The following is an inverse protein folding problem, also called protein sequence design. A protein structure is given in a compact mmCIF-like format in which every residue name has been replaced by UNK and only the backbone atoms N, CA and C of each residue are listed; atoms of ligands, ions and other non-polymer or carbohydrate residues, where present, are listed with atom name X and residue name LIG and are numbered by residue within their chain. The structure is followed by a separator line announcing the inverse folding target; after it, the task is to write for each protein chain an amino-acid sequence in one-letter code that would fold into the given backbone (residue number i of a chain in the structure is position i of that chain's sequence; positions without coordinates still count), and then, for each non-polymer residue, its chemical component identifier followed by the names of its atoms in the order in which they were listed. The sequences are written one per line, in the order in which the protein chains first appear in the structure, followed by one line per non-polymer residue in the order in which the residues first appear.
data_IF_339595910986
#
_entry.id   IF_339595910986
#
_cell.length_a   1.000
_cell.length_b   1.000
_cell.length_c   1.000
_cell.angle_alpha   90.00
_cell.angle_beta   90.00
_cell.angle_gamma   90.00
#
_symmetry.space_group_name_H-M   'P 1'
#
loop_
_entity.id
_entity.type
_entity.pdbx_description
1 polymer ?
#
# COMPACT_ATOMS: atom_id res chain seq x y z
N UNK A 1 -25.55 14.85 47.65
CA UNK A 1 -25.95 14.00 46.51
C UNK A 1 -24.89 14.76 45.51
N UNK A 2 -23.82 14.09 45.52
CA UNK A 2 -22.27 15.07 44.37
C UNK A 2 -23.23 14.05 42.88
N UNK A 3 -23.43 14.79 42.26
CA UNK A 3 -24.04 14.68 40.70
C UNK A 3 -22.64 14.13 40.16
N UNK A 4 -22.63 12.66 39.83
CA UNK A 4 -21.53 11.81 38.88
C UNK A 4 -21.61 12.91 37.43
N UNK A 5 -20.71 13.57 37.10
CA UNK A 5 -20.54 14.22 35.77
C UNK A 5 -19.89 12.55 35.25
N UNK A 6 -20.70 12.16 34.05
CA UNK A 6 -20.18 11.18 33.33
C UNK A 6 -19.44 11.82 32.18
N UNK A 7 -18.34 11.64 32.39
CA UNK A 7 -16.92 12.18 31.19
C UNK A 7 -17.90 11.68 29.77
N UNK A 8 -17.85 12.52 29.16
CA UNK A 8 -18.19 12.64 27.48
C UNK A 8 -17.49 11.67 26.75
N UNK A 9 -18.26 10.48 26.28
CA UNK A 9 -17.53 9.45 25.65
C UNK A 9 -17.05 10.15 24.41
N UNK A 10 -15.26 10.06 24.54
CA UNK A 10 -14.60 10.58 23.51
C UNK A 10 -14.67 10.05 21.78
N UNK A 11 -15.82 10.97 21.22
CA UNK A 11 -15.99 10.59 19.96
C UNK A 11 -15.04 10.55 18.88
N UNK A 12 -14.46 9.22 18.51
CA UNK A 12 -13.46 8.92 17.33
C UNK A 12 -13.56 9.69 16.48
N UNK A 13 -12.95 10.85 15.57
CA UNK A 13 -12.98 11.48 14.66
C UNK A 13 -13.29 10.47 13.22
N UNK A 14 -12.89 9.15 12.98
CA UNK A 14 -13.75 8.55 12.05
C UNK A 14 -14.38 7.75 12.12
N UNK A 15 -15.25 7.74 13.57
CA UNK A 15 -16.31 6.28 13.69
C UNK A 15 -15.56 4.98 14.23
N UNK A 16 -16.38 4.05 13.48
CA UNK A 16 -16.06 2.84 13.29
C UNK A 16 -14.57 2.65 12.12
N UNK A 17 -14.21 2.66 11.89
CA UNK A 17 -12.87 2.97 10.81
C UNK A 17 -11.66 2.96 11.62
N UNK A 18 -11.98 4.05 12.48
CA UNK A 18 -10.85 4.21 13.31
C UNK A 18 -10.96 3.31 14.70
N UNK A 19 -11.70 3.23 15.29
CA UNK A 19 -12.12 2.13 16.42
C UNK A 19 -11.04 0.76 15.68
N UNK A 20 -11.50 0.24 14.28
CA UNK A 20 -10.74 -0.88 13.92
C UNK A 20 -9.80 -1.25 13.73
N UNK A 21 -9.21 0.29 13.02
CA UNK A 21 -7.98 0.60 13.24
C UNK A 21 -6.96 0.39 14.53
N UNK A 22 -7.74 0.99 15.70
CA UNK A 22 -6.87 1.04 16.65
C UNK A 22 -6.73 -0.74 17.17
N UNK A 23 -7.88 -1.28 17.31
CA UNK A 23 -7.84 -2.30 17.20
C UNK A 23 -6.61 -3.30 16.56
N UNK A 24 -6.46 -3.27 15.49
CA UNK A 24 -5.41 -4.15 14.39
C UNK A 24 -3.76 -3.21 15.10
N UNK A 25 -4.06 -1.99 15.76
CA UNK A 25 -2.74 -1.57 16.10
C UNK A 25 -2.10 -2.30 17.40
N UNK A 26 -2.89 -2.18 18.05
CA UNK A 26 -3.25 -3.10 19.73
C UNK A 26 -2.49 -4.44 19.51
N UNK A 27 -3.28 -5.03 18.34
CA UNK A 27 -2.63 -6.46 18.08
C UNK A 27 -1.53 -6.71 17.57
N UNK A 28 -0.80 -5.79 16.90
CA UNK A 28 0.59 -5.67 16.35
C UNK A 28 1.38 -4.90 17.69
N UNK A 29 0.92 -4.67 18.65
CA UNK A 29 1.80 -4.73 19.82
C UNK A 29 1.82 -6.00 20.88
N UNK A 30 3.55 -5.65 21.31
CA UNK A 30 3.87 -6.48 22.49
C UNK A 30 2.18 -7.22 23.08
N UNK A 31 2.37 -8.65 23.37
CA UNK A 31 1.08 -9.05 24.65
C UNK A 31 1.18 -8.38 26.06
N UNK A 32 0.56 -7.03 25.84
CA UNK A 32 0.09 -7.11 27.68
C UNK A 32 -0.67 -7.39 28.23
N UNK A 33 -0.75 -7.42 28.89
CA UNK A 33 -1.60 -8.11 30.27
C UNK A 33 -3.47 -8.00 29.84
N UNK A 34 -3.63 -7.13 29.27
CA UNK A 34 -4.89 -6.93 28.57
C UNK A 34 -5.62 -7.72 27.78
N UNK A 35 -6.89 -7.60 28.16
CA UNK A 35 -7.27 -9.19 27.36
C UNK A 35 -7.64 -8.83 26.08
N UNK A 36 -7.92 -7.63 25.70
CA UNK A 36 -7.73 -6.94 24.43
C UNK A 36 -6.51 -7.91 23.68
N UNK A 37 -5.46 -7.67 23.87
CA UNK A 37 -4.00 -7.90 23.69
C UNK A 37 -3.66 -9.90 23.56
N UNK A 38 -4.73 -10.13 24.60
CA UNK A 38 -4.82 -11.35 24.74
C UNK A 38 -5.22 -12.37 23.46
N UNK A 39 -6.47 -11.93 23.34
CA UNK A 39 -7.37 -12.29 21.93
C UNK A 39 -7.36 -12.17 20.59
N UNK A 40 -5.89 -11.68 20.09
CA UNK A 40 -5.86 -12.01 18.83
C UNK A 40 -6.04 -12.81 17.85
N UNK A 41 -7.02 -12.94 16.76
CA UNK A 41 -7.68 -14.40 16.17
C UNK A 41 -6.58 -14.38 14.90
N UNK A 42 -5.61 -13.81 14.90
CA UNK A 42 -5.01 -13.73 13.39
C UNK A 42 -3.89 -14.72 14.19
N UNK A 43 -3.33 -15.63 13.49
CA UNK A 43 -2.69 -16.93 14.08
C UNK A 43 -1.50 -16.40 12.77
N UNK A 44 0.20 -16.93 13.19
CA UNK A 44 1.05 -16.90 12.36
C UNK A 44 0.61 -17.97 11.26
N UNK A 45 0.79 -17.47 10.24
CA UNK A 45 0.40 -18.30 8.72
C UNK A 45 1.46 -19.19 8.31
N UNK A 46 0.95 -20.71 7.51
CA UNK A 46 1.70 -21.57 7.32
C UNK A 46 1.79 -21.71 6.02
N UNK A 47 1.49 -20.81 5.17
CA UNK A 47 1.07 -21.23 3.73
C UNK A 47 2.35 -20.84 3.04
N UNK A 48 2.60 -21.98 2.34
CA UNK A 48 3.70 -21.44 1.19
C UNK A 48 3.46 -21.38 -0.16
N UNK A 49 4.22 -20.79 -1.02
CA UNK A 49 4.02 -20.84 -1.99
C UNK A 49 3.63 -21.93 -3.37
N UNK A 50 4.30 -22.95 -2.78
CA UNK A 50 3.86 -23.86 -3.95
C UNK A 50 2.55 -24.55 -2.93
N UNK A 51 2.07 -24.57 -1.62
CA UNK A 51 0.83 -24.81 -1.46
C UNK A 51 -0.74 -24.04 -2.38
N UNK A 52 0.31 -22.71 -2.76
CA UNK A 52 -0.39 -22.29 -3.74
C UNK A 52 -0.91 -22.78 -5.41
N UNK A 53 -0.34 -23.46 -5.67
CA UNK A 53 0.40 -24.26 -6.60
C UNK A 53 -0.50 -25.45 -6.39
N UNK A 54 -0.87 -26.27 -5.81
CA UNK A 54 -1.70 -27.38 -5.21
C UNK A 54 -3.06 -26.70 -5.34
N UNK A 55 -3.64 -25.71 -5.90
CA UNK A 55 -4.87 -25.35 -5.71
C UNK A 55 -5.07 -25.54 -7.01
N UNK A 56 -6.31 -26.17 -7.53
CA UNK A 56 -5.99 -26.99 -9.09
C UNK A 56 -7.30 -26.02 -9.78
N UNK A 57 -7.65 -24.74 -8.75
CA UNK A 57 -8.77 -23.79 -9.45
C UNK A 57 -7.89 -22.57 -9.58
N UNK A 58 -6.47 -22.63 -9.05
CA UNK A 58 -5.68 -21.06 -9.40
C UNK A 58 -4.51 -21.11 -10.33
N UNK A 59 -4.85 -20.39 -11.12
CA UNK A 59 -3.73 -20.23 -12.28
C UNK A 59 -2.46 -19.24 -11.18
N UNK A 60 -1.42 -20.19 -11.94
CA UNK A 60 -0.48 -19.31 -10.65
C UNK A 60 0.81 -18.98 -12.01
N UNK A 61 0.73 -18.01 -12.15
CA UNK A 61 2.58 -17.35 -13.12
C UNK A 61 3.21 -16.77 -12.36
N UNK A 62 4.56 -17.32 -12.29
CA UNK A 62 5.70 -16.88 -12.06
C UNK A 62 6.88 -16.76 -12.88
N UNK A 63 8.21 -15.89 -12.65
CA UNK A 63 8.53 -15.26 -13.92
C UNK A 63 8.57 -14.12 -14.49
N UNK A 64 7.20 -13.71 -14.57
CA UNK A 64 7.00 -12.40 -15.19
C UNK A 64 7.68 -11.55 -14.93
N UNK A 65 8.25 -10.80 -16.18
CA UNK A 65 9.36 -9.79 -16.50
C UNK A 65 8.57 -8.46 -15.51
N UNK A 66 9.15 -8.17 -14.68
CA UNK A 66 8.54 -7.40 -13.54
C UNK A 66 9.34 -5.99 -14.31
N UNK A 67 7.70 -5.08 -14.48
CA UNK A 67 7.86 -3.71 -15.05
C UNK A 67 8.19 -2.73 -13.98
N UNK A 68 8.77 -1.53 -14.49
CA UNK A 68 8.73 -0.80 -13.91
C UNK A 68 7.64 0.21 -13.45
N UNK A 69 7.21 0.18 -12.19
CA UNK A 69 6.05 0.94 -12.21
C UNK A 69 6.18 2.50 -11.92
N UNK A 70 5.69 3.59 -13.37
CA UNK A 70 6.16 4.54 -12.75
C UNK A 70 5.34 5.22 -11.40
N UNK A 71 4.30 4.54 -10.96
CA UNK A 71 3.64 5.51 -10.09
C UNK A 71 4.60 5.34 -8.48
N UNK A 72 5.88 4.26 -8.31
CA UNK A 72 6.18 4.45 -7.29
C UNK A 72 7.78 4.43 -7.84
N UNK A 73 8.47 4.63 -8.62
CA UNK A 73 9.86 4.45 -9.44
C UNK A 73 10.81 5.45 -9.03
N UNK A 74 10.10 6.61 -8.53
CA UNK A 74 10.63 7.91 -8.26
C UNK A 74 10.95 7.86 -6.92
N UNK A 75 10.22 6.72 -6.17
CA UNK A 75 10.10 6.75 -4.48
C UNK A 75 10.84 5.28 -4.29
N UNK A 76 11.21 4.41 -5.40
CA UNK A 76 12.43 3.82 -4.97
C UNK A 76 13.78 4.08 -5.11
N UNK A 77 13.99 5.42 -5.81
CA UNK A 77 15.20 5.76 -5.81
C UNK A 77 15.55 6.31 -4.61
N UNK A 78 14.54 6.92 -3.53
CA UNK A 78 14.46 7.20 -2.40
C UNK A 78 14.98 6.04 -1.53
N UNK A 79 14.31 4.67 -1.47
CA UNK A 79 14.97 3.94 -0.98
C UNK A 79 16.11 2.95 -1.19
N UNK A 80 17.15 3.57 -1.78
CA UNK A 80 18.91 3.39 -2.89
C UNK A 80 17.80 1.85 -2.75
N UNK A 81 16.77 1.40 -3.20
CA UNK A 81 16.53 -0.17 -3.93
C UNK A 81 16.62 0.51 -5.48
N UNK A 82 17.58 -0.72 -6.23
CA UNK A 82 17.35 -0.12 -7.23
C UNK A 82 16.00 -1.43 -7.91
N UNK A 83 15.44 -0.60 -8.67
CA UNK A 83 13.96 -1.55 -8.66
C UNK A 83 14.11 -2.43 -9.93
N UNK A 84 13.25 -2.58 -10.84
CA UNK A 84 13.21 -3.88 -11.64
C UNK A 84 14.30 -4.11 -12.42
N UNK A 85 15.04 -2.71 -12.53
CA UNK A 85 16.51 -3.37 -13.37
C UNK A 85 17.69 -4.09 -12.58
N UNK A 86 17.74 -3.88 -11.40
CA UNK A 86 18.58 -4.95 -10.54
C UNK A 86 18.21 -6.67 -10.54
N UNK A 87 17.21 -6.63 -11.52
CA UNK A 87 17.16 -8.42 -11.74
C UNK A 87 17.10 -8.89 -10.71
N UNK A 88 16.58 -8.34 -9.01
CA UNK A 88 16.20 -9.19 -8.09
C UNK A 88 14.85 -8.64 -7.68
N UNK A 89 14.27 -8.63 -8.95
CA UNK A 89 12.63 -8.46 -8.65
C UNK A 89 11.55 -9.30 -9.63
N UNK A 90 10.66 -9.89 -8.30
CA UNK A 90 9.78 -11.05 -9.48
C UNK A 90 8.58 -10.20 -9.66
N UNK A 91 7.77 -10.89 -10.86
CA UNK A 91 6.56 -10.48 -10.89
C UNK A 91 6.02 -11.95 -10.67
N UNK A 92 4.57 -11.86 -10.38
CA UNK A 92 3.62 -12.88 -9.58
C UNK A 92 1.92 -12.51 -10.09
N UNK A 93 1.26 -13.24 -10.90
CA UNK A 93 0.31 -13.38 -10.90
C UNK A 93 -0.50 -14.31 -10.76
N UNK A 94 -1.88 -14.35 -9.75
CA UNK A 94 -2.58 -15.48 -8.90
C UNK A 94 -4.35 -15.49 -9.84
N UNK A 95 -4.76 -16.20 -10.46
CA UNK A 95 -5.99 -15.87 -10.68
C UNK A 95 -7.12 -17.29 -10.59
N UNK A 96 -7.90 -17.03 -9.99
CA UNK A 96 -9.29 -17.97 -10.39
C UNK A 96 -10.32 -17.40 -11.14
N UNK A 97 -11.11 -18.32 -12.26
CA UNK A 97 -11.84 -17.47 -13.10
C UNK A 97 -13.00 -18.57 -12.75
N UNK A 98 -14.41 -17.72 -12.58
CA UNK A 98 -15.49 -18.03 -12.31
C UNK A 98 -15.54 -19.22 -13.73
N UNK A 99 -15.91 -20.57 -13.85
CA UNK A 99 -15.97 -21.17 -14.76
C UNK A 99 -17.55 -21.31 -15.08
N UNK A 100 -18.35 -21.43 -13.63
CA UNK A 100 -19.57 -21.66 -13.70
C UNK A 100 -21.03 -20.53 -14.25
N UNK A 101 -20.06 -19.13 -14.00
CA UNK A 101 -20.89 -18.32 -15.03
C UNK A 101 -20.60 -17.90 -16.16
N UNK A 102 -19.88 -18.74 -16.79
CA UNK A 102 -19.30 -18.53 -18.07
C UNK A 102 -20.91 -19.06 -18.93
N UNK A 103 -21.27 -18.04 -19.73
CA UNK A 103 -22.39 -18.25 -20.91
C UNK A 103 -21.52 -17.81 -22.48
N UNK A 104 -20.91 -19.14 -23.14
CA UNK A 104 -20.48 -18.83 -24.23
C UNK A 104 -21.32 -17.77 -25.16
N UNK A 105 -22.51 -17.29 -24.80
CA UNK A 105 -23.65 -16.35 -25.50
C UNK A 105 -23.40 -15.43 -25.52
N UNK A 106 -22.87 -15.03 -23.72
CA UNK A 106 -23.18 -14.10 -23.26
C UNK A 106 -21.67 -12.84 -24.01
N UNK A 107 -22.03 -11.97 -25.23
CA UNK A 107 -21.14 -11.46 -26.02
C UNK A 107 -20.53 -10.22 -24.80
N UNK A 108 -21.17 -9.95 -23.86
CA UNK A 108 -21.32 -8.30 -23.13
C UNK A 108 -20.69 -9.02 -21.81
N UNK A 109 -20.41 -9.88 -21.57
CA UNK A 109 -19.63 -10.94 -19.98
C UNK A 109 -18.18 -10.36 -20.31
N UNK A 110 -17.55 -9.73 -19.48
CA UNK A 110 -15.78 -8.88 -19.87
C UNK A 110 -15.40 -10.32 -19.12
N UNK A 111 -13.63 -10.25 -20.10
CA UNK A 111 -13.26 -11.05 -19.05
C UNK A 111 -13.07 -10.83 -17.58
N UNK A 112 -12.83 -9.72 -16.72
CA UNK A 112 -12.27 -9.12 -16.20
C UNK A 112 -13.41 -9.45 -15.05
N UNK A 113 -15.34 -9.70 -14.98
CA UNK A 113 -16.03 -10.25 -14.02
C UNK A 113 -15.39 -11.64 -14.14
N UNK A 114 -14.83 -12.45 -14.42
CA UNK A 114 -14.56 -13.96 -14.44
C UNK A 114 -13.98 -14.25 -13.30
N UNK A 115 -12.86 -13.08 -13.17
CA UNK A 115 -11.73 -13.32 -11.96
C UNK A 115 -12.63 -13.19 -11.00
N UNK A 116 -12.20 -13.83 -9.81
CA UNK A 116 -13.39 -14.18 -8.57
C UNK A 116 -12.06 -13.82 -7.50
N UNK A 117 -10.76 -14.77 -7.68
CA UNK A 117 -9.76 -14.22 -7.36
C UNK A 117 -8.57 -14.02 -7.81
N UNK A 118 -8.00 -12.63 -7.49
CA UNK A 118 -6.90 -12.08 -8.22
C UNK A 118 -5.68 -11.78 -7.11
N UNK A 119 -4.39 -12.64 -7.50
CA UNK A 119 -3.63 -11.72 -6.41
C UNK A 119 -2.91 -11.13 -7.82
N UNK A 120 -1.88 -9.60 -7.79
CA UNK A 120 -0.82 -9.30 -8.96
C UNK A 120 -0.07 -8.15 -8.05
N UNK A 121 1.34 -8.63 -8.34
CA UNK A 121 2.40 -8.21 -7.25
C UNK A 121 3.73 -8.16 -8.00
N UNK A 122 4.74 -7.49 -7.38
CA UNK A 122 6.04 -7.83 -7.52
C UNK A 122 6.49 -8.11 -5.99
N UNK A 123 7.97 -8.95 -6.22
CA UNK A 123 8.78 -8.58 -4.78
C UNK A 123 10.13 -8.11 -5.12
N UNK A 124 11.06 -7.23 -4.00
CA UNK A 124 11.90 -6.85 -4.03
C UNK A 124 12.97 -6.86 -2.81
N UNK A 125 13.93 -6.66 -3.16
CA UNK A 125 14.67 -6.57 -1.42
C UNK A 125 14.28 -5.48 -0.26
N UNK A 126 13.64 -6.16 0.63
CA UNK A 126 12.78 -4.91 1.43
C UNK A 126 11.55 -4.53 1.26
N UNK A 127 10.94 -4.74 -0.19
CA UNK A 127 9.64 -4.10 -0.70
C UNK A 127 8.57 -5.12 -1.33
N UNK A 128 7.64 -5.18 -0.86
CA UNK A 128 6.26 -5.77 -1.73
C UNK A 128 5.53 -4.60 -2.20
N UNK A 129 4.97 -5.11 -3.34
CA UNK A 129 4.18 -4.28 -4.30
C UNK A 129 2.98 -5.27 -4.59
N UNK A 130 1.92 -4.56 -4.19
CA UNK A 130 0.78 -5.16 -4.62
C UNK A 130 0.16 -4.68 -5.61
N UNK A 131 -0.59 -4.96 -6.70
CA UNK A 131 -1.20 -4.31 -7.89
C UNK A 131 -2.15 -4.20 -7.59
N UNK A 132 -3.17 -5.54 -7.55
CA UNK A 132 -4.36 -5.71 -7.44
C UNK A 132 -4.96 -7.21 -6.58
N UNK A 133 -5.57 -7.16 -5.59
CA UNK A 133 -6.41 -8.02 -4.69
C UNK A 133 -7.56 -8.33 -4.66
N UNK A 134 -8.20 -9.18 -4.78
CA UNK A 134 -9.75 -9.51 -5.22
C UNK A 134 -9.68 -10.87 -4.77
N UNK A 135 -10.63 -10.92 -4.07
CA UNK A 135 -10.73 -12.67 -3.11
C UNK A 135 -12.02 -12.60 -2.65
N UNK A 136 -12.77 -13.89 -2.62
CA UNK A 136 -14.12 -14.48 -2.81
C UNK A 136 -13.86 -15.80 -1.80
N UNK A 137 -13.02 -16.50 -1.78
CA UNK A 137 -12.65 -17.71 -1.11
C UNK A 137 -11.43 -18.35 -1.37
N UNK A 138 -10.40 -19.02 -0.54
CA UNK A 138 -9.47 -20.02 -0.45
C UNK A 138 -8.77 -18.71 0.76
N UNK A 139 -7.46 -19.05 0.91
CA UNK A 139 -6.45 -18.23 1.96
C UNK A 139 -6.81 -17.02 1.64
N UNK A 140 -6.51 -16.46 2.79
CA UNK A 140 -6.87 -14.60 2.89
C UNK A 140 -5.39 -14.12 1.90
N UNK A 141 -6.07 -12.88 1.24
CA UNK A 141 -4.92 -12.58 0.64
C UNK A 141 -3.47 -12.04 1.47
N UNK A 142 -3.80 -11.54 2.73
CA UNK A 142 -2.70 -11.39 3.46
C UNK A 142 -1.60 -12.57 3.38
N UNK A 143 -2.76 -13.53 3.43
CA UNK A 143 -1.67 -15.02 3.99
C UNK A 143 -0.36 -15.26 2.22
N UNK A 144 -0.99 -14.92 1.16
CA UNK A 144 -0.58 -14.92 -0.19
C UNK A 144 0.52 -14.17 -0.33
N UNK A 145 0.57 -12.72 0.07
CA UNK A 145 1.16 -11.76 -0.17
C UNK A 145 2.23 -12.09 0.90
N UNK A 146 2.13 -12.88 2.40
CA UNK A 146 3.52 -13.13 2.80
C UNK A 146 4.10 -14.20 2.10
N UNK A 147 3.32 -15.64 1.37
CA UNK A 147 3.86 -16.92 1.16
C UNK A 147 4.55 -16.09 -0.20
N UNK A 148 4.50 -15.64 -0.89
CA UNK A 148 4.91 -14.90 -2.37
C UNK A 148 6.12 -14.20 -1.47
N UNK A 149 6.24 -13.06 -0.76
CA UNK A 149 7.56 -12.45 -0.66
C UNK A 149 8.38 -13.29 0.01
N UNK A 150 8.37 -14.46 1.16
CA UNK A 150 8.99 -15.32 1.90
C UNK A 150 9.23 -16.50 0.50
N UNK A 151 9.15 -16.38 -0.50
CA UNK A 151 9.25 -17.31 -1.82
C UNK A 151 11.08 -17.12 -2.14
N UNK A 152 10.83 -15.58 -1.97
CA UNK A 152 11.59 -14.74 -2.94
C UNK A 152 13.17 -14.14 -1.86
N UNK A 153 12.53 -13.64 -0.69
CA UNK A 153 13.39 -13.37 0.28
C UNK A 153 12.93 -13.39 2.32
N UNK A 154 13.58 -13.51 3.27
CA UNK A 154 13.47 -13.66 4.10
C UNK A 154 12.29 -12.52 4.95
N UNK A 155 11.78 -12.80 5.40
CA UNK A 155 10.44 -11.87 5.90
C UNK A 155 11.12 -10.74 6.70
N UNK A 156 11.94 -11.00 7.80
CA UNK A 156 12.35 -10.16 8.45
C UNK A 156 12.83 -8.99 7.82
N UNK A 157 13.31 -9.18 6.10
CA UNK A 157 13.84 -8.08 5.26
C UNK A 157 12.58 -7.03 5.16
N UNK A 158 11.59 -7.69 5.00
CA UNK A 158 10.31 -6.63 4.88
C UNK A 158 10.37 -5.24 5.73
N UNK A 159 10.45 -4.18 4.59
CA UNK A 159 10.18 -2.63 5.34
C UNK A 159 9.13 -2.16 4.50
N UNK A 160 8.72 -2.19 3.81
CA UNK A 160 8.22 -1.72 2.58
C UNK A 160 6.94 -2.58 1.72
N UNK A 161 5.96 -2.20 2.09
CA UNK A 161 4.82 -2.29 1.34
C UNK A 161 4.38 -1.41 1.08
N UNK A 162 3.81 -1.45 -0.60
CA UNK A 162 3.09 -0.54 -1.42
C UNK A 162 1.71 -0.80 -2.09
N UNK A 163 0.63 -0.64 -2.17
CA UNK A 163 -0.69 -0.58 -2.45
C UNK A 163 -0.82 0.41 -3.68
N UNK A 164 -0.66 -0.01 -4.81
CA UNK A 164 -0.65 0.78 -6.45
C UNK A 164 -1.84 0.85 -6.70
N UNK A 165 -2.63 1.85 -8.02
CA UNK A 165 -3.86 1.78 -8.61
C UNK A 165 -5.01 1.47 -7.33
N UNK A 166 -4.90 2.08 -6.19
CA UNK A 166 -6.14 1.98 -4.90
C UNK A 166 -7.32 1.91 -5.79
N UNK A 167 -8.29 1.00 -6.04
CA UNK A 167 -9.39 0.84 -6.55
C UNK A 167 -10.31 0.18 -5.35
N UNK A 168 -9.64 -0.24 -4.43
CA UNK A 168 -10.89 -0.74 -3.13
C UNK A 168 -11.68 0.62 -2.67
N UNK A 169 -13.22 0.43 -2.88
CA UNK A 169 -14.29 1.61 -3.02
C UNK A 169 -14.26 2.21 -1.47
N UNK A 170 -14.50 1.20 -0.34
CA UNK A 170 -14.02 1.58 1.37
C UNK A 170 -12.75 2.06 1.06
N UNK A 171 -11.44 1.88 0.88
CA UNK A 171 -10.09 2.62 1.03
C UNK A 171 -10.11 3.88 0.23
N UNK A 172 -10.39 3.78 -1.01
CA UNK A 172 -10.38 5.08 -1.48
C UNK A 172 -11.42 6.32 -1.52
N UNK A 173 -12.74 5.98 -1.14
CA UNK A 173 -13.64 6.39 -0.49
C UNK A 173 -12.89 7.38 1.20
N UNK A 174 -12.16 6.62 1.46
CA UNK A 174 -11.83 7.35 2.74
C UNK A 174 -11.15 8.37 2.77
N UNK A 175 -10.12 7.39 1.79
CA UNK A 175 -9.01 8.34 1.44
C UNK A 175 -9.80 10.12 0.98
N UNK A 176 -9.97 9.95 -0.50
CA UNK A 176 -10.74 11.06 -1.03
C UNK A 176 -11.48 12.09 0.14
N UNK A 177 -12.98 11.37 0.36
CA UNK A 177 -13.74 12.27 1.11
C UNK A 177 -13.11 12.29 2.76
N UNK A 178 -12.89 11.68 3.63
CA UNK A 178 -12.06 11.52 5.14
C UNK A 178 -10.86 12.32 5.09
N UNK A 179 -9.97 11.83 4.51
CA UNK A 179 -8.34 12.41 4.69
C UNK A 179 -7.80 13.83 3.88
N UNK A 180 -7.96 13.53 2.22
CA UNK A 180 -7.98 14.54 1.40
C UNK A 180 -9.03 15.67 1.89
N UNK A 181 -9.06 15.95 3.49
CA UNK A 181 -9.96 17.35 3.64
C UNK A 181 -8.73 18.84 4.37
N UNK A 182 -9.07 19.61 3.96
CA UNK A 182 -8.75 20.84 4.85
C UNK A 182 -8.52 20.89 6.13
N UNK A 183 -9.64 20.10 7.05
CA UNK A 183 -9.52 20.08 7.97
C UNK A 183 -8.05 18.82 8.48
N UNK A 184 -7.84 18.24 7.55
CA UNK A 184 -6.30 17.20 7.89
C UNK A 184 -5.02 18.14 7.22
N UNK A 185 -5.37 19.42 7.12
CA UNK A 185 -3.87 19.96 6.28
C UNK A 185 -4.12 19.63 5.16
N UNK A 186 -4.42 19.15 4.47
CA UNK A 186 -4.88 18.97 3.02
C UNK A 186 -5.54 19.63 2.17
N UNK A 187 -4.81 20.39 1.23
CA UNK A 187 -5.46 21.57 0.39
C UNK A 187 -5.39 20.82 -1.34
N UNK A 188 -6.62 20.79 -1.78
CA UNK A 188 -6.49 20.49 -3.09
C UNK A 188 -5.76 21.10 -3.75
N UNK A 189 -4.66 20.18 -4.35
CA UNK A 189 -3.71 20.54 -5.47
C UNK A 189 -4.01 19.96 -6.69
N UNK A 190 -3.89 20.36 -8.02
CA UNK A 190 -3.75 19.93 -9.25
C UNK A 190 -3.69 18.46 -9.07
N UNK A 191 -4.65 17.76 -10.31
CA UNK A 191 -4.89 16.21 -9.97
C UNK A 191 -3.60 15.67 -10.59
N UNK A 192 -2.32 16.59 -10.77
CA UNK A 192 -1.34 15.97 -11.83
C UNK A 192 -0.13 15.44 -11.43
N UNK A 193 0.71 15.68 -10.02
CA UNK A 193 1.00 15.00 -8.98
C UNK A 193 0.86 15.78 -7.51
N UNK A 194 0.34 14.63 -6.62
CA UNK A 194 -0.12 15.41 -5.51
C UNK A 194 1.33 15.03 -4.22
N UNK A 195 1.35 16.18 -3.08
CA UNK A 195 2.36 15.97 -2.35
C UNK A 195 2.48 14.72 -1.73
N UNK A 196 2.88 13.93 -0.84
CA UNK A 196 2.81 12.52 -0.24
C UNK A 196 2.30 12.75 1.06
N UNK A 197 0.68 12.86 1.33
CA UNK A 197 0.81 13.09 2.66
C UNK A 197 1.39 11.68 3.28
N UNK A 198 1.59 11.77 4.68
CA UNK A 198 2.27 11.66 6.04
C UNK A 198 1.19 10.89 6.76
N UNK A 199 0.86 10.26 7.13
CA UNK A 199 0.30 9.83 8.67
C UNK A 199 0.68 9.36 9.81
N UNK A 200 1.00 9.39 11.19
CA UNK A 200 2.19 8.77 12.10
C UNK A 200 1.39 8.14 12.82
N UNK A 201 1.78 6.93 13.10
CA UNK A 201 1.50 5.83 14.15
C UNK A 201 0.74 6.50 15.19
N UNK A 202 -0.18 6.27 15.47
CA UNK A 202 -1.48 6.20 16.44
C UNK A 202 -2.11 7.51 16.70
N UNK A 203 -2.19 8.50 14.70
CA UNK A 203 -3.05 9.62 15.03
C UNK A 203 -4.23 8.59 14.43
N UNK A 204 -5.41 9.23 14.60
CA UNK A 204 -6.84 9.26 13.79
C UNK A 204 -6.87 8.68 12.45
N UNK A 205 -5.53 9.29 11.94
CA UNK A 205 -5.59 9.25 10.11
C UNK A 205 -5.36 7.79 9.78
N UNK A 206 -3.92 7.60 10.78
CA UNK A 206 -3.48 6.51 10.46
C UNK A 206 -4.30 5.28 11.41
N UNK A 207 -4.95 5.29 11.99
CA UNK A 207 -6.22 4.44 12.80
C UNK A 207 -6.94 4.47 11.58
N UNK A 208 -7.85 5.48 11.26
CA UNK A 208 -8.88 5.29 10.35
C UNK A 208 -7.93 4.86 9.12
N UNK A 209 -6.86 4.80 8.33
CA UNK A 209 -6.38 4.11 7.15
C UNK A 209 -5.96 2.27 7.52
N UNK A 210 -5.92 2.38 8.94
CA UNK A 210 -5.37 0.80 9.01
C UNK A 210 -6.68 0.10 9.32
N UNK A 211 -8.10 0.88 9.66
CA UNK A 211 -8.93 -0.04 9.97
C UNK A 211 -9.93 -0.44 8.31
N UNK A 212 -9.70 0.21 7.09
CA UNK A 212 -9.76 0.29 5.91
C UNK A 212 -9.35 -0.96 5.38
N UNK A 213 -10.11 -1.57 4.28
CA UNK A 213 -9.43 -3.01 4.05
C UNK A 213 -8.22 -3.29 4.04
N UNK A 214 -7.63 -2.46 2.89
CA UNK A 214 -6.03 -2.43 2.56
C UNK A 214 -5.17 -2.17 3.56
N UNK A 215 -5.68 -1.19 4.69
CA UNK A 215 -4.88 -1.19 5.61
C UNK A 215 -4.97 -2.65 6.71
N UNK A 216 -6.53 -3.10 6.60
CA UNK A 216 -6.33 -4.15 7.52
C UNK A 216 -6.02 -5.83 7.00
N UNK A 217 -5.50 -5.73 5.15
CA UNK A 217 -4.93 -6.57 5.06
C UNK A 217 -3.28 -6.51 5.22
N UNK A 218 -2.78 -4.98 5.34
CA UNK A 218 -1.41 -5.14 5.63
C UNK A 218 -1.60 -5.66 7.11
N UNK A 219 -1.97 -5.08 8.21
CA UNK A 219 -2.12 -5.52 9.68
C UNK A 219 -1.89 -6.72 9.49
N UNK A 220 -3.09 -7.16 8.98
CA UNK A 220 -3.62 -9.04 9.02
C UNK A 220 -1.93 -9.76 8.15
N UNK A 221 -1.27 -9.01 7.25
CA UNK A 221 0.21 -9.98 6.89
C UNK A 221 0.93 -9.69 8.13
N UNK A 222 1.40 -8.46 8.93
CA UNK A 222 2.12 -8.54 9.77
C UNK A 222 1.84 -9.49 10.96
N UNK A 223 0.53 -9.45 11.17
CA UNK A 223 0.46 -10.42 12.29
C UNK A 223 0.11 -11.96 11.95
N UNK A 224 0.15 -11.77 10.72
CA UNK A 224 0.51 -13.49 10.29
C UNK A 224 2.07 -13.55 9.88
N UNK A 225 2.78 -12.99 9.60
CA UNK A 225 4.21 -12.97 9.41
C UNK A 225 5.21 -12.74 10.57
N UNK A 226 4.55 -12.06 11.52
CA UNK A 226 6.08 -11.99 12.62
C UNK A 226 5.40 -11.94 13.94
N UNK A 227 5.78 -12.26 14.87
CA UNK A 227 5.93 -12.44 16.13
C UNK A 227 5.46 -11.25 16.81
N UNK A 228 3.93 -10.70 17.61
CA UNK A 228 3.62 -9.76 18.12
C UNK A 228 4.59 -8.57 19.11
N UNK A 229 4.32 -7.82 18.35
CA UNK A 229 5.57 -6.59 19.05
C UNK A 229 7.05 -6.44 18.55
N UNK A 230 7.75 -7.38 17.67
CA UNK A 230 8.90 -7.06 16.87
C UNK A 230 8.59 -6.32 15.53
N UNK A 231 7.03 -6.08 15.00
CA UNK A 231 6.90 -5.44 13.88
C UNK A 231 5.64 -4.34 14.15
N UNK A 232 5.95 -2.78 13.68
CA UNK A 232 5.12 -2.14 13.39
C UNK A 232 4.71 -0.98 11.82
N UNK A 233 3.66 -1.11 12.08
CA UNK A 233 3.42 -0.32 10.84
C UNK A 233 4.07 1.50 11.38
N UNK A 234 4.93 1.63 11.10
CA UNK A 234 5.63 3.50 11.72
C UNK A 234 4.57 4.47 11.17
N UNK A 235 4.31 4.34 9.86
CA UNK A 235 3.68 5.13 9.14
C UNK A 235 3.04 4.86 7.68
N UNK A 236 1.90 5.46 7.60
CA UNK A 236 1.47 5.53 6.35
C UNK A 236 1.29 6.25 5.51
N UNK A 237 1.97 6.44 4.02
CA UNK A 237 1.96 7.65 3.36
C UNK A 237 0.29 7.08 2.30
N UNK A 238 -0.87 8.55 1.74
CA UNK A 238 -1.07 8.16 0.74
C UNK A 238 -0.97 9.56 -0.42
N UNK A 239 -0.65 9.23 -1.61
CA UNK A 239 -0.80 10.40 -2.57
C UNK A 239 -1.46 9.91 -4.06
N UNK A 240 -1.38 11.01 -5.01
CA UNK A 240 -2.43 10.51 -6.27
C UNK A 240 -1.20 10.51 -7.39
N UNK A 241 -0.96 8.87 -8.15
CA UNK A 241 0.13 9.25 -9.41
C UNK A 241 -1.18 9.01 -10.16
N UNK A 242 -1.06 8.98 -11.35
CA UNK A 242 -1.78 8.89 -12.52
C UNK A 242 -3.99 8.87 -12.30
N UNK A 243 -3.98 9.41 -11.51
CA UNK A 243 -5.13 9.70 -11.04
C UNK A 243 -5.64 8.88 -10.43
N UNK A 244 -4.84 7.30 -9.64
CA UNK A 244 -5.06 7.03 -8.70
C UNK A 244 -4.59 7.16 -7.48
N UNK A 245 -5.20 6.22 -6.57
CA UNK A 245 -4.92 6.90 -5.04
C UNK A 245 -3.67 5.41 -4.85
N UNK A 246 -2.33 5.81 -3.94
CA UNK A 246 -1.13 5.11 -4.36
C UNK A 246 -1.33 5.02 -2.33
N UNK A 247 -0.78 3.77 -1.74
CA UNK A 247 0.20 3.78 -0.52
C UNK A 247 1.10 3.36 -0.43
N UNK A 248 1.95 4.05 0.59
CA UNK A 248 2.98 3.33 1.26
C UNK A 248 2.78 2.87 2.61
N UNK A 249 3.54 1.59 3.49
CA UNK A 249 3.34 1.64 4.49
C UNK A 249 4.55 1.18 4.94
N UNK A 250 5.46 1.83 5.81
CA UNK A 250 6.84 2.01 6.19
C UNK A 250 6.72 0.79 7.47
N UNK A 251 7.30 -0.21 7.37
CA UNK A 251 7.54 -1.19 8.73
C UNK A 251 8.99 -1.19 9.43
N UNK A 252 8.69 -1.20 10.51
CA UNK A 252 10.25 -1.13 11.31
C UNK A 252 10.09 -1.95 12.56
N UNK A 253 11.48 -2.66 13.00
CA UNK A 253 11.67 -3.16 14.13
C UNK A 253 10.98 -2.28 15.23
N UNK A 254 10.53 -3.26 15.92
CA UNK A 254 10.56 -3.18 17.36
C UNK A 254 11.78 -3.43 18.49
N UNK A 255 12.55 -2.26 18.35
CA UNK A 255 13.77 -2.63 19.57
C UNK A 255 12.68 -2.86 21.36
N UNK A 256 13.21 -4.82 21.30
CA UNK A 256 13.13 -5.17 22.45
C UNK A 256 13.74 -4.73 23.56
N UNK A 257 14.31 -3.61 24.15
CA UNK A 257 14.94 -2.46 24.79
C UNK A 257 14.76 -1.26 25.11
N UNK A 258 14.00 -0.67 25.62
CA UNK A 258 13.95 0.12 26.11
C UNK A 258 13.09 0.45 26.79
N UNK A 259 12.35 0.49 28.10
CA UNK A 259 11.68 0.77 29.06
C UNK A 259 12.36 2.75 28.37
N UNK A 260 12.14 3.72 28.39
CA UNK A 260 12.50 4.79 28.58
C UNK A 260 11.44 5.67 29.33
N UNK A 261 11.55 5.94 30.36
CA UNK A 261 11.22 6.65 31.17
C UNK A 261 11.25 7.78 30.65
N UNK A 262 9.87 8.39 31.24
CA UNK A 262 9.87 9.63 30.48
C UNK A 262 10.67 10.93 30.85
N UNK A 263 11.30 11.16 30.03
CA UNK A 263 12.34 12.56 30.34
C UNK A 263 11.65 13.52 30.10
N UNK A 264 10.91 14.04 31.48
CA UNK A 264 10.55 15.09 31.96
C UNK A 264 11.53 15.90 32.31
N UNK A 265 12.24 16.65 31.16
CA UNK A 265 13.54 17.62 31.07
C UNK A 265 12.54 19.06 31.06
N UNK A 266 12.05 19.35 32.12
CA UNK A 266 12.50 21.07 32.73
C UNK A 266 11.99 20.97 34.56
N UNK A 267 13.11 21.06 35.07
CA UNK A 267 13.19 21.66 36.14
C UNK A 267 12.65 23.10 35.91
N UNK A 268 11.73 24.06 36.80
CA UNK A 268 11.25 24.94 37.59
C UNK A 268 11.93 25.79 38.28
N UNK A 269 12.61 26.74 38.26
CA UNK A 269 13.19 27.31 39.67
C UNK A 269 13.51 28.95 38.39
N UNK A 270 12.11 29.66 38.98
CA UNK A 270 12.29 30.88 40.11
C UNK A 270 13.30 32.00 39.65
N UNK A 271 12.40 33.06 38.55
CA UNK A 271 13.34 34.42 39.62
C UNK A 271 11.48 35.55 39.23
N UNK A 272 11.15 35.71 40.35
CA UNK A 272 10.51 36.50 40.58
C UNK A 272 11.09 37.93 40.57
N UNK A 273 10.45 39.17 40.06
CA UNK A 273 9.52 40.28 40.70
C UNK A 273 8.86 40.99 39.44
N UNK A 274 8.71 42.47 39.95
CA UNK A 274 6.89 42.72 39.90
C UNK A 274 6.79 43.80 39.15
N UNK A 275 5.75 44.24 39.47
CA UNK A 275 4.94 45.84 39.13
C UNK A 275 4.61 46.43 37.85
N UNK A 276 3.28 46.78 36.39
CA UNK A 276 2.15 47.47 37.80
C UNK A 276 0.66 47.14 36.67
N UNK A 277 -0.15 47.06 37.39
CA UNK A 277 -1.76 47.85 37.43
C UNK A 277 -1.79 48.84 36.30
N UNK A 278 -2.51 48.51 35.36
CA UNK A 278 -4.02 49.42 35.20
C UNK A 278 -4.89 48.87 34.39
N UNK A 279 -6.11 48.32 35.23
CA UNK A 279 -7.68 49.29 35.45
C UNK A 279 -8.14 49.78 34.09
N UNK A 280 -9.43 48.83 33.44
CA UNK A 280 -10.23 49.92 32.30
C UNK A 280 -11.50 48.77 31.68
N UNK A 281 -12.59 48.78 32.68
CA UNK A 281 -13.79 48.61 31.97
C UNK A 281 -14.39 47.92 30.90
N UNK A 282 -15.29 46.93 30.99
CA UNK A 282 -16.93 47.09 31.19
C UNK A 282 -17.49 47.35 29.77
N UNK A 283 -18.30 46.43 29.38
CA UNK A 283 -19.86 46.65 29.52
C UNK A 283 -20.66 45.78 28.40
N UNK A 284 -21.35 44.80 29.19
CA UNK A 284 -22.34 43.94 28.06
C UNK A 284 -23.28 44.47 27.31
N UNK A 285 -24.64 44.27 26.91
CA UNK A 285 -25.04 42.88 26.07
C UNK A 285 -25.66 42.81 24.94
N UNK A 286 -25.78 42.64 23.58
CA UNK A 286 -27.11 42.52 22.76
C UNK A 286 -27.75 41.67 22.52
N UNK A 287 -28.97 41.31 22.52
CA UNK A 287 -29.98 40.42 22.16
C UNK A 287 -30.31 40.17 21.07
N UNK A 288 -30.37 38.92 20.65
CA UNK A 288 -31.70 38.25 19.93
C UNK A 288 -31.91 38.46 18.47
N UNK A 289 -32.28 37.79 17.68
CA UNK A 289 -32.91 36.28 17.32
C UNK A 289 -33.36 35.55 15.81
N UNK A 290 -32.87 34.62 15.46
CA UNK A 290 -32.96 34.32 14.29
C UNK A 290 -33.60 32.63 14.72
N UNK A 291 -34.76 32.34 13.95
CA UNK A 291 -35.69 31.47 13.65
C UNK A 291 -35.02 30.19 12.90
N UNK A 292 -35.98 29.07 13.19
CA UNK A 292 -35.04 28.15 12.60
C UNK A 292 -35.60 27.65 11.17
N UNK A 293 -34.97 27.68 10.14
CA UNK A 293 -35.02 26.61 8.91
C UNK A 293 -35.82 25.28 9.03
N UNK A 294 -36.95 24.92 8.87
CA UNK A 294 -37.64 23.43 8.23
C UNK A 294 -37.16 23.28 6.95
N UNK A 295 -36.30 21.58 6.94
CA UNK A 295 -36.33 21.43 5.47
C UNK A 295 -36.65 19.32 6.03
N UNK A 296 -37.56 19.46 4.58
CA UNK A 296 -37.89 18.11 4.43
C UNK A 296 -37.67 16.91 4.84
N UNK A 297 -38.26 15.70 5.02
CA UNK A 297 -38.06 14.26 5.08
C UNK A 297 -37.97 13.41 4.03
N UNK A 298 -37.31 13.04 3.61
CA UNK A 298 -37.67 11.34 2.89
C UNK A 298 -37.28 10.95 1.54
N UNK A 299 -36.48 10.65 1.17
CA UNK A 299 -36.13 9.28 0.15
C UNK A 299 -34.93 8.77 1.01
N UNK A 300 -34.92 7.60 1.83
CA UNK A 300 -34.82 6.05 1.06
C UNK A 300 -34.05 5.58 0.39
N UNK A 301 -32.67 5.56 0.84
CA UNK A 301 -31.97 4.27 0.31
C UNK A 301 -32.07 3.14 0.95
N UNK A 302 -32.46 1.84 1.11
CA UNK A 302 -31.60 1.09 1.90
C UNK A 302 -30.90 0.62 2.22
N UNK A 303 -30.22 0.55 3.04
CA UNK A 303 -28.67 -0.48 3.38
C UNK A 303 -28.69 -1.50 2.60
N UNK A 304 -26.74 -1.29 2.71
CA UNK A 304 -26.53 -2.91 2.17
C UNK A 304 -26.03 -3.28 3.80
N UNK A 305 -26.76 -4.33 4.68
CA UNK A 305 -25.61 -4.65 6.02
C UNK A 305 -25.15 -5.86 5.17
N UNK A 306 -23.97 -6.15 5.82
CA UNK A 306 -23.17 -5.84 6.75
C UNK A 306 -21.84 -6.19 7.04
N UNK A 307 -21.28 -5.93 8.51
CA UNK A 307 -20.27 -6.27 8.09
C UNK A 307 -18.86 -6.75 8.98
N UNK A 308 -17.73 -6.75 8.65
CA UNK A 308 -16.83 -7.58 9.43
C UNK A 308 -17.08 -8.80 9.89
N UNK A 309 -17.51 -10.08 8.70
CA UNK A 309 -17.27 -11.61 9.24
C UNK A 309 -15.20 -11.68 9.91
N UNK A 310 -15.70 -11.52 10.87
CA UNK A 310 -13.78 -12.56 11.14
C UNK A 310 -14.63 -13.82 11.43
N UNK A 311 -13.73 -14.31 10.15
CA UNK A 311 -13.88 -15.77 10.39
C UNK A 311 -12.21 -16.45 10.75
N UNK A 312 -13.07 -17.64 10.85
CA UNK A 312 -12.05 -18.40 12.28
C UNK A 312 -10.81 -19.21 11.00
N UNK A 313 -9.33 -19.35 11.30
CA UNK A 313 -8.63 -19.95 10.96
C UNK A 313 -8.43 -21.54 10.49
N UNK A 314 -9.67 -22.00 10.12
CA UNK A 314 -9.86 -23.38 9.82
C UNK A 314 -10.25 -23.48 8.73
N UNK A 315 -9.58 -23.64 7.54
CA UNK A 315 -10.00 -24.35 6.19
C UNK A 315 -9.13 -25.29 5.77
N UNK A 316 -9.61 -26.66 5.93
CA UNK A 316 -8.94 -27.86 5.18
C UNK A 316 -8.61 -28.26 4.48
N UNK A 317 -7.28 -28.08 3.96
CA UNK A 317 -7.06 -28.40 2.58
C UNK A 317 -7.30 -29.94 1.72
N UNK A 318 -7.76 -29.59 0.49
CA UNK A 318 -8.42 -30.88 0.14
C UNK A 318 -7.67 -32.30 0.00
N UNK A 319 -7.85 -33.32 0.19
CA UNK A 319 -7.55 -34.71 0.88
C UNK A 319 -7.47 -35.23 -0.33
N UNK A 320 -7.46 -35.25 -1.58
CA UNK A 320 -7.88 -36.04 -3.12
C UNK A 320 -7.00 -35.13 -4.00
N UNK A 321 -6.55 -35.16 -4.74
CA UNK A 321 -5.43 -34.93 -6.20
C UNK A 321 -6.00 -35.71 -6.91
N UNK A 322 -7.00 -36.03 -7.78
CA UNK A 322 -7.53 -37.04 -8.80
C UNK A 322 -6.90 -35.94 -10.35
N UNK A 323 -5.65 -36.91 -10.62
CA UNK A 323 -5.09 -36.80 -11.86
C UNK A 323 -5.83 -36.35 -13.37
N UNK A 324 -6.15 -35.01 -13.50
CA UNK A 324 -7.11 -34.88 -14.74
C UNK A 324 -5.95 -34.33 -15.42
N UNK A 325 -5.48 -35.47 -16.68
CA UNK A 325 -4.68 -34.93 -17.95
C UNK A 325 -5.22 -33.40 -18.62
N UNK A 326 -4.48 -32.72 -18.58
CA UNK A 326 -5.18 -31.77 -19.63
C UNK A 326 -4.77 -32.08 -21.03
N UNK A 327 -5.41 -31.68 -21.93
CA UNK A 327 -4.94 -31.14 -23.62
C UNK A 327 -4.14 -30.70 -23.83
N UNK A 328 -3.16 -30.93 -24.16
CA UNK A 328 -2.21 -30.29 -25.33
C UNK A 328 -2.21 -29.31 -25.83
N UNK A 329 -2.19 -27.85 -25.99
CA UNK A 329 -2.86 -26.64 -27.21
C UNK A 329 -2.25 -26.73 -28.15
N UNK A 330 -2.08 -27.26 -29.38
CA UNK A 330 -1.29 -26.91 -30.74
C UNK A 330 -1.32 -25.33 -31.07
N UNK A 331 0.15 -25.30 -30.85
CA UNK A 331 0.41 -23.84 -31.58
C UNK A 331 0.21 -24.03 -33.29
N UNK A 332 -0.60 -23.01 -33.22
CA UNK A 332 -0.93 -22.68 -34.74
C UNK A 332 0.61 -21.82 -36.12
N UNK A 333 0.73 -22.78 -37.28
CA UNK A 333 1.69 -22.42 -38.08
C UNK A 333 1.26 -21.30 -38.13
N UNK A 334 0.94 -19.66 -37.70
CA UNK A 334 0.85 -18.40 -38.26
C UNK A 334 1.99 -17.89 -38.19
N UNK A 335 2.76 -17.77 -37.22
CA UNK A 335 4.23 -16.72 -37.28
C UNK A 335 5.35 -17.02 -37.64
N UNK A 336 5.37 -16.96 -39.16
CA UNK A 336 6.71 -17.65 -39.91
C UNK A 336 6.71 -16.19 -40.99
N UNK A 337 7.53 -15.41 -40.41
CA UNK A 337 7.75 -13.80 -41.07
C UNK A 337 9.38 -14.33 -41.24
N UNK A 338 9.58 -13.77 -42.72
CA UNK A 338 10.71 -14.08 -43.58
C UNK A 338 12.24 -13.56 -43.36
N UNK A 339 12.96 -14.33 -42.84
CA UNK A 339 14.69 -14.24 -42.62
C UNK A 339 15.25 -14.02 -44.46
N UNK A 340 15.45 -13.27 -44.75
CA UNK A 340 16.14 -12.57 -45.80
C UNK A 340 17.87 -13.14 -45.57
N UNK A 341 18.54 -13.88 -46.61
CA UNK A 341 19.67 -14.80 -46.79
C UNK A 341 20.82 -13.12 -47.01
N UNK A 342 22.19 -13.11 -47.00
CA UNK A 342 23.01 -12.32 -47.31
C UNK A 342 23.71 -12.53 -48.29
N UNK A 343 23.86 -11.48 -49.20
CA UNK A 343 24.56 -11.57 -50.77
C UNK A 343 25.68 -11.69 -50.05
N UNK A 344 26.56 -12.66 -50.60
CA UNK A 344 28.38 -12.60 -51.15
C UNK A 344 28.51 -12.03 -51.79
N UNK A 345 29.78 -10.77 -51.71
CA UNK A 345 30.26 -10.52 -53.11
C UNK A 345 31.86 -10.20 -52.87
N UNK A 346 32.24 -11.05 -53.86
CA UNK A 346 33.87 -10.79 -53.91
C UNK A 346 34.01 -9.70 -54.95
N UNK A 347 35.18 -8.63 -54.65
CA UNK A 347 36.11 -9.06 -54.19
C UNK A 347 36.91 -8.35 -55.57
N UNK A 348 37.84 -6.92 -55.79
CA UNK A 348 38.64 -7.31 -56.13
C UNK A 348 39.09 -5.77 -55.78
N UNK A 349 40.62 -5.39 -56.50
CA UNK A 349 41.53 -4.77 -55.98
C UNK A 349 42.42 -3.95 -56.44
N UNK A 350 42.54 -2.74 -56.01
CA UNK A 350 43.82 -2.06 -56.34
C UNK A 350 44.61 -0.81 -55.07
N UNK A 351 45.76 -1.01 -55.44
CA UNK A 351 46.91 -0.09 -54.67
C UNK A 351 46.62 1.66 -54.64
N UNK A 352 46.81 2.47 -53.63
CA UNK A 352 48.12 3.09 -53.83
C UNK A 352 48.46 3.89 -52.20
N UNK A 353 49.46 4.29 -51.96
CA UNK A 353 49.95 4.20 -50.89
C UNK A 353 50.55 5.80 -50.19
N UNK A 354 51.39 5.97 -49.32
CA UNK A 354 50.73 7.18 -48.41
C UNK A 354 51.50 8.25 -48.49
N UNK A 355 50.86 9.34 -47.94
CA UNK A 355 51.23 11.03 -47.56
C UNK A 355 50.76 11.53 -46.08
N UNK A 356 51.35 11.09 -45.28
CA UNK A 356 52.28 12.47 -44.46
C UNK A 356 51.44 13.32 -44.18
N UNK A 357 51.80 13.58 -42.43
CA UNK A 357 52.23 14.87 -41.61
C UNK A 357 51.24 16.09 -42.16
N UNK A 358 50.65 16.71 -41.24
CA UNK A 358 51.10 17.70 -40.58
C UNK A 358 50.16 18.51 -39.20
N UNK A 359 51.03 18.41 -38.40
CA UNK A 359 50.87 19.15 -36.98
C UNK A 359 50.54 20.87 -37.73
N UNK A 360 49.89 21.50 -36.71
CA UNK A 360 49.33 22.88 -36.35
C UNK A 360 48.97 23.66 -35.17
N UNK A 361 49.93 23.57 -34.18
CA UNK A 361 49.72 24.90 -33.36
C UNK A 361 49.42 25.69 -33.63
N UNK A 362 48.34 26.58 -32.35
CA UNK A 362 48.46 27.96 -31.87
C UNK A 362 47.57 29.40 -32.61
N UNK A 363 47.04 29.66 -31.65
CA UNK A 363 47.19 31.28 -31.22
C UNK A 363 45.87 31.43 -30.45
N UNK A 364 46.04 31.65 -29.35
CA UNK A 364 46.66 33.36 -28.56
C UNK A 364 45.30 34.29 -28.32
N UNK A 365 44.78 34.74 -27.64
CA UNK A 365 44.10 35.85 -26.89
C UNK A 365 42.72 36.07 -25.97
N UNK A 366 43.29 36.49 -24.76
CA UNK A 366 43.54 37.16 -23.93
C UNK A 366 41.43 38.71 -24.67
N UNK A 367 41.15 39.00 -23.92
CA UNK A 367 41.11 39.57 -22.19
C UNK A 367 39.96 39.97 -22.05
N UNK A 368 39.89 39.64 -20.51
CA UNK A 368 39.07 40.64 -19.28
C UNK A 368 38.38 42.26 -19.74
N UNK A 369 37.63 42.12 -18.91
CA UNK A 369 37.18 43.28 -18.06
C UNK A 369 35.69 43.77 -18.10
N UNK A 370 34.89 43.63 -17.06
CA UNK A 370 34.75 44.74 -15.73
C UNK A 370 33.99 45.93 -16.54
N UNK A 371 32.68 45.67 -16.40
CA UNK A 371 31.71 47.09 -15.10
C UNK A 371 30.23 45.97 -14.58
#
# INVERSE_FOLDING_TARGET
MTELEAEPATTLKYGDQQKAGLLLQQWLEPVEDSPVTKECPIKASTLALKDLTMFERLDVEFDLKPSALPQIERYLDDLKTKGPEDGRWHKFSLEELDTKRYDPKDRDFNAESRRINVWEGQTGPGVLVIEEIKRKSGPYSSEISRAIYENDFPVETLEYIYMVDVQEEGTLQFVKEQLYTASNGVVEQDEEITERYEWEYGSPEFEGLLGTRLGAHVARLLLGAFERGTRRIQRIRTWYAFQEVQMQFIIEAVESGSAVQGKSSKPLDSLVDPVSVAQGKSSKPLDSPVDPVSVDQGKSSKPLDSPVDLESNDHPLPKNAVSIKRPKRKLSDSDREEEQPPKKSRGDSSKAGPKKVKETKKSKGRKSRKT
#
